data_IF_554429916609
#
_entry.id   IF_554429916609
#
_cell.length_a   1.000
_cell.length_b   1.000
_cell.length_c   1.000
_cell.angle_alpha   90.00
_cell.angle_beta   90.00
_cell.angle_gamma   90.00
#
_symmetry.space_group_name_H-M   'P 1'
#
loop_
_entity.id
_entity.type
_entity.pdbx_description
1 polymer ?
#
# COMPACT_ATOMS: atom_id res chain seq x y z
N UNK A 1 -7.13 8.56 13.32
CA UNK A 1 -7.41 8.68 12.24
C UNK A 1 -8.85 8.88 11.86
N UNK A 2 -9.44 9.53 11.67
CA UNK A 2 -10.53 9.31 11.13
C UNK A 2 -11.06 9.13 9.56
N UNK A 3 -12.12 8.10 9.09
CA UNK A 3 -12.45 7.76 7.45
C UNK A 3 -11.77 8.72 6.68
N UNK A 4 -12.03 10.03 6.68
CA UNK A 4 -12.00 11.45 5.77
C UNK A 4 -10.48 11.56 5.47
N UNK A 5 -10.10 11.55 6.23
CA UNK A 5 -8.46 11.70 6.60
C UNK A 5 -7.74 10.28 5.74
N UNK A 6 -8.33 8.92 6.11
CA UNK A 6 -7.60 7.97 5.50
C UNK A 6 -7.78 7.70 4.12
N UNK A 7 -9.05 8.15 3.75
CA UNK A 7 -9.48 8.23 2.29
C UNK A 7 -8.54 8.98 1.52
N UNK A 8 -8.08 10.42 2.21
CA UNK A 8 -7.51 11.84 1.52
C UNK A 8 -5.76 10.89 1.28
N UNK A 9 -5.04 10.33 2.31
CA UNK A 9 -3.71 9.54 2.36
C UNK A 9 -3.96 8.48 1.66
N UNK A 10 -4.95 7.65 1.39
CA UNK A 10 -4.73 6.29 0.28
C UNK A 10 -4.53 7.20 -1.37
N UNK A 11 -5.09 8.61 -1.18
CA UNK A 11 -5.53 8.76 -2.49
C UNK A 11 -3.70 9.69 -3.14
N UNK A 12 -3.03 9.88 -1.93
CA UNK A 12 -1.75 10.34 -2.29
C UNK A 12 -0.62 9.34 -2.60
N UNK A 13 -1.09 8.25 -1.64
CA UNK A 13 -0.30 7.06 -1.20
C UNK A 13 -0.34 5.99 -3.05
N UNK A 14 -1.78 6.44 -3.43
CA UNK A 14 -1.94 5.85 -5.21
C UNK A 14 -1.39 6.63 -6.44
N UNK A 15 -1.34 7.90 -5.61
CA UNK A 15 -0.54 8.73 -6.98
C UNK A 15 -1.78 9.18 -7.64
N UNK A 16 -3.13 9.01 -7.57
CA UNK A 16 -4.58 9.56 -7.74
C UNK A 16 -4.73 10.56 -7.39
N UNK A 17 -4.21 11.32 -6.14
CA UNK A 17 -4.89 12.62 -5.91
C UNK A 17 -4.92 13.68 -6.73
N UNK A 18 -5.23 14.72 -7.07
CA UNK A 18 -5.18 15.60 -8.05
C UNK A 18 -4.13 16.86 -7.87
N UNK A 19 -3.63 16.86 -6.04
CA UNK A 19 -2.63 18.09 -5.88
C UNK A 19 -1.22 17.61 -6.28
N UNK A 20 -0.89 17.26 -7.32
CA UNK A 20 0.37 16.87 -7.31
C UNK A 20 1.43 17.68 -6.61
N UNK A 21 1.51 19.15 -6.68
CA UNK A 21 2.73 19.64 -6.07
C UNK A 21 2.38 19.74 -4.70
N UNK A 22 1.69 18.50 -4.25
CA UNK A 22 1.62 18.80 -2.24
C UNK A 22 2.46 17.52 -2.46
N UNK A 23 3.36 18.06 -1.21
CA UNK A 23 4.21 16.87 -0.50
C UNK A 23 4.27 15.68 -0.37
N UNK A 24 3.08 15.47 -0.21
CA UNK A 24 2.57 14.08 -0.49
C UNK A 24 2.11 13.04 -0.97
N UNK A 25 2.14 13.84 -2.50
CA UNK A 25 2.55 12.84 -3.82
C UNK A 25 3.55 12.43 -3.60
N UNK A 26 4.47 13.10 -3.86
CA UNK A 26 5.84 12.54 -3.99
C UNK A 26 6.43 11.75 -3.12
N UNK A 27 5.90 12.29 -2.08
CA UNK A 27 6.62 11.28 -0.81
C UNK A 27 5.68 9.72 -0.31
N UNK A 28 4.91 10.00 -1.04
CA UNK A 28 3.62 8.68 -1.11
C UNK A 28 4.38 7.20 -1.38
N UNK A 29 3.77 6.40 -1.12
CA UNK A 29 3.89 5.27 -1.61
C UNK A 29 4.50 4.60 -3.13
N UNK A 30 3.21 5.10 -4.22
CA UNK A 30 4.26 5.42 -5.17
C UNK A 30 4.67 6.30 -5.86
N UNK A 31 4.59 7.63 -5.22
CA UNK A 31 5.61 8.83 -5.48
C UNK A 31 7.26 8.63 -5.25
N UNK A 32 7.31 7.69 -4.48
CA UNK A 32 8.77 7.64 -3.22
C UNK A 32 9.26 5.99 -4.67
N UNK A 33 8.35 5.15 -5.33
CA UNK A 33 9.16 4.29 -6.17
C UNK A 33 9.49 5.28 -7.45
N UNK A 34 8.64 6.00 -8.19
CA UNK A 34 9.18 6.44 -9.29
C UNK A 34 9.00 8.29 -9.20
N UNK A 35 9.98 8.72 -9.39
CA UNK A 35 11.60 8.04 -9.64
C UNK A 35 11.74 7.41 -8.03
N UNK A 36 12.86 6.51 -7.97
CA UNK A 36 13.10 5.72 -7.18
C UNK A 36 14.40 6.40 -6.46
N UNK A 37 15.16 6.81 -5.60
CA UNK A 37 16.09 7.48 -4.92
C UNK A 37 16.94 6.69 -3.85
N UNK A 38 16.94 5.27 -4.12
CA UNK A 38 17.60 4.37 -3.15
C UNK A 38 16.83 3.77 -2.08
N UNK A 39 15.93 4.30 -1.36
CA UNK A 39 15.45 4.49 -0.43
C UNK A 39 14.31 3.65 0.05
N UNK A 40 13.92 2.58 0.40
CA UNK A 40 12.49 2.52 1.16
C UNK A 40 11.69 3.09 2.36
N UNK A 41 10.69 3.89 2.17
CA UNK A 41 9.91 4.68 3.22
C UNK A 41 9.10 3.46 3.89
N UNK A 42 9.17 2.97 4.85
CA UNK A 42 8.69 1.98 5.13
C UNK A 42 7.25 2.47 6.51
N UNK A 43 7.31 3.93 6.52
CA UNK A 43 6.66 4.66 7.13
C UNK A 43 4.86 4.89 6.52
N UNK A 44 5.60 4.92 4.80
CA UNK A 44 4.05 4.91 3.72
C UNK A 44 3.53 3.05 4.18
N UNK A 45 4.31 2.36 4.15
CA UNK A 45 3.57 0.86 4.48
C UNK A 45 2.40 1.08 5.95
N UNK A 46 3.22 1.05 6.59
CA UNK A 46 2.21 1.39 7.97
C UNK A 46 1.01 2.41 8.05
N UNK A 47 1.55 3.87 7.35
CA UNK A 47 0.21 4.57 7.03
C UNK A 47 -0.59 3.95 6.42
N UNK A 48 -0.53 3.08 5.34
CA UNK A 48 -1.30 2.62 4.13
C UNK A 48 -2.00 1.55 5.32
N UNK A 49 -1.58 0.84 6.17
CA UNK A 49 -1.96 -0.24 7.50
C UNK A 49 -3.02 0.15 8.14
N UNK A 50 -2.79 1.45 8.59
CA UNK A 50 -3.36 2.45 9.44
C UNK A 50 -4.65 3.02 9.03
N UNK A 51 -4.21 3.36 7.16
CA UNK A 51 -5.85 3.80 6.61
C UNK A 51 -6.52 2.35 6.80
N UNK A 52 -6.24 1.26 6.11
CA UNK A 52 -7.18 0.14 6.39
C UNK A 52 -7.67 0.19 7.16
N UNK A 53 -6.95 0.01 8.72
CA UNK A 53 -7.30 -0.08 9.79
C UNK A 53 -8.41 0.79 10.14
N UNK A 54 -8.55 2.05 10.13
CA UNK A 54 -9.70 3.24 9.75
C UNK A 54 -10.74 2.68 9.08
N UNK A 55 -10.98 2.16 7.74
CA UNK A 55 -11.15 2.19 7.26
C UNK A 55 -12.42 0.81 6.87
N UNK A 56 -11.38 -0.09 8.11
CA UNK A 56 -12.14 -1.54 7.96
C UNK A 56 -13.77 -1.80 7.69
N UNK A 57 -14.35 -1.46 8.67
CA UNK A 57 -15.72 -1.44 8.71
C UNK A 57 -16.57 -1.01 7.58
N UNK A 58 -15.83 0.01 7.09
CA UNK A 58 -16.25 0.74 5.32
C UNK A 58 -15.78 -0.68 3.92
N UNK A 59 -15.17 -1.39 4.26
CA UNK A 59 -14.30 -2.22 2.91
C UNK A 59 -15.05 -3.32 3.56
N UNK A 60 -15.81 -3.88 4.86
CA UNK A 60 -16.39 -5.06 4.82
C UNK A 60 -18.15 -4.46 4.81
N UNK A 61 -18.35 -3.24 4.50
CA UNK A 61 -20.26 -3.01 4.05
C UNK A 61 -20.41 -3.42 2.47
N UNK A 62 -22.00 -3.62 2.54
CA UNK A 62 -22.11 -3.97 1.09
C UNK A 62 -22.22 -2.91 0.05
N UNK A 63 -22.02 -1.61 0.53
CA UNK A 63 -21.78 -0.49 -0.26
C UNK A 63 -20.83 0.09 -0.40
N UNK A 64 -19.73 -0.03 -1.33
CA UNK A 64 -17.94 0.27 -1.17
C UNK A 64 -17.65 1.80 -1.90
N UNK A 65 -16.72 2.64 -1.42
CA UNK A 65 -16.48 3.80 -2.21
C UNK A 65 -15.50 3.31 -3.42
N UNK A 66 -15.74 3.40 -4.26
CA UNK A 66 -15.10 3.12 -6.03
C UNK A 66 -13.95 3.76 -5.74
N UNK A 67 -13.32 5.18 -5.45
CA UNK A 67 -11.77 5.95 -5.49
C UNK A 67 -11.13 5.45 -4.61
N UNK A 68 -11.63 4.82 -3.04
CA UNK A 68 -10.87 3.82 -2.59
C UNK A 68 -10.46 2.18 -2.90
N UNK A 69 -11.10 1.85 -3.48
CA UNK A 69 -10.72 0.38 -3.96
C UNK A 69 -9.75 0.83 -5.20
N UNK A 70 -10.28 1.79 -6.02
CA UNK A 70 -8.99 2.50 -7.04
C UNK A 70 -7.96 2.34 -6.57
N UNK A 71 -7.86 3.32 -5.67
CA UNK A 71 -6.34 3.80 -4.59
C UNK A 71 -5.92 2.48 -4.36
N UNK A 72 -6.97 1.56 -3.43
CA UNK A 72 -5.56 0.46 -3.02
C UNK A 72 -5.05 -0.76 -4.01
N UNK A 73 -6.08 -0.71 -5.15
CA UNK A 73 -5.88 -1.64 -6.24
C UNK A 73 -4.40 -0.63 -7.41
N UNK A 74 -4.33 0.47 -7.18
CA UNK A 74 -3.05 0.93 -7.22
C UNK A 74 -1.56 0.91 -6.74
N UNK A 75 -1.85 0.79 -5.73
CA UNK A 75 -1.11 0.22 -4.26
C UNK A 75 -0.89 -1.19 -4.61
N UNK A 76 -1.41 -1.71 -5.06
CA UNK A 76 -0.89 -3.52 -5.10
C UNK A 76 -0.58 -3.70 -6.48
N UNK A 77 -1.19 -3.57 -7.93
CA UNK A 77 -0.89 -3.98 -9.12
C UNK A 77 0.40 -3.16 -9.34
N UNK A 78 0.19 -1.71 -9.10
CA UNK A 78 1.73 -0.67 -10.15
C UNK A 78 3.04 -1.28 -9.14
N UNK A 79 3.01 -1.12 -7.96
CA UNK A 79 4.52 -1.44 -7.56
C UNK A 79 4.74 -2.82 -8.28
N UNK A 80 4.08 -3.81 -7.90
CA UNK A 80 4.38 -5.15 -8.41
C UNK A 80 4.88 -5.31 -9.22
N UNK A 81 3.88 -4.98 -10.51
CA UNK A 81 4.37 -4.65 -12.25
C UNK A 81 6.11 -4.12 -11.93
N UNK A 82 6.13 -3.06 -11.39
CA UNK A 82 7.64 -2.06 -11.33
C UNK A 82 8.35 -2.92 -10.79
N UNK A 83 8.61 -3.72 -9.97
CA UNK A 83 9.45 -4.61 -9.03
C UNK A 83 9.56 -5.89 -9.81
N UNK A 84 8.94 -6.33 -10.59
CA UNK A 84 8.98 -7.60 -11.65
C UNK A 84 9.97 -7.57 -12.09
N UNK A 85 10.90 -8.46 -13.25
CA UNK A 85 12.12 -8.70 -13.71
C UNK A 85 12.43 -7.72 -15.44
N UNK A 86 10.72 -7.69 -15.32
CA UNK A 86 10.59 -6.72 -16.87
C UNK A 86 10.28 -5.09 -16.61
N UNK A 87 9.64 -4.66 -15.11
CA UNK A 87 9.27 -3.84 -14.75
C UNK A 87 10.55 -2.50 -14.50
N UNK A 88 10.04 -1.12 -14.27
CA UNK A 88 10.61 -0.75 -14.46
C UNK A 88 12.11 -0.52 -13.23
N UNK A 89 11.23 -1.22 -11.95
CA UNK A 89 12.59 -1.16 -10.79
C UNK A 89 13.41 -2.07 -11.24
N UNK A 90 12.69 -3.26 -11.64
CA UNK A 90 13.57 -4.98 -11.65
C UNK A 90 14.34 -4.53 -12.73
N UNK A 91 14.17 -4.05 -13.98
CA UNK A 91 14.89 -4.34 -15.26
C UNK A 91 16.17 -3.19 -15.10
N UNK A 92 16.24 -1.96 -14.33
CA UNK A 92 16.78 -1.34 -14.25
C UNK A 92 17.70 -1.46 -12.85
N UNK A 93 17.46 -2.86 -12.64
CA UNK A 93 18.21 -2.87 -10.87
C UNK A 93 18.43 -2.01 -9.98
N UNK A 94 17.04 -1.04 -9.74
CA UNK A 94 17.38 -0.63 -8.70
C UNK A 94 17.15 -0.75 -7.44
N UNK A 95 16.35 -1.56 -7.50
CA UNK A 95 16.25 -2.39 -5.82
C UNK A 95 17.48 -3.35 -5.63
N UNK A 96 18.03 -3.56 -4.44
CA UNK A 96 18.51 -4.49 -3.69
C UNK A 96 17.96 -5.85 -3.46
N UNK A 97 18.14 -7.13 -3.16
CA UNK A 97 17.40 -7.92 -2.99
C UNK A 97 16.55 -7.74 -1.97
N UNK A 98 17.16 -7.54 -0.96
CA UNK A 98 16.99 -7.23 0.49
C UNK A 98 15.11 -6.15 0.20
N UNK A 99 15.48 -4.50 -0.43
CA UNK A 99 14.53 -3.93 -0.52
C UNK A 99 13.68 -4.64 -1.61
N UNK A 100 13.63 -5.27 -2.47
CA UNK A 100 12.81 -6.48 -2.83
C UNK A 100 11.98 -7.13 -2.29
N UNK A 101 12.80 -8.00 -1.51
CA UNK A 101 11.75 -8.88 -0.46
C UNK A 101 10.81 -7.78 0.20
N UNK A 102 11.36 -6.88 0.93
CA UNK A 102 10.82 -5.71 1.56
C UNK A 102 9.32 -5.36 1.27
N UNK A 103 9.48 -4.57 0.07
CA UNK A 103 8.39 -4.07 -1.10
C UNK A 103 7.53 -4.89 -1.29
N UNK A 104 7.83 -6.34 -2.05
CA UNK A 104 6.97 -7.55 -1.85
C UNK A 104 6.20 -8.09 -0.83
N UNK A 105 7.05 -8.12 0.24
CA UNK A 105 5.55 -8.49 1.23
C UNK A 105 5.09 -7.05 1.55
N UNK A 106 5.28 -5.94 1.62
CA UNK A 106 4.59 -5.08 2.08
C UNK A 106 3.00 -4.94 1.13
N UNK A 107 3.50 -5.36 -0.25
CA UNK A 107 2.22 -5.15 -1.19
C UNK A 107 1.12 -6.52 -0.77
N UNK A 108 1.66 -7.64 -0.52
CA UNK A 108 1.42 -8.91 -0.04
C UNK A 108 0.60 -8.85 0.71
N UNK A 109 1.04 -8.08 2.12
CA UNK A 109 0.62 -7.44 3.18
C UNK A 109 -1.39 -6.99 2.99
N UNK A 110 -0.55 -5.61 2.42
CA UNK A 110 -2.03 -4.77 1.96
C UNK A 110 -2.85 -5.60 1.05
N UNK A 111 -2.25 -6.49 0.27
CA UNK A 111 -3.74 -7.25 -0.44
C UNK A 111 -4.68 -7.96 0.53
N UNK A 112 -3.57 -8.85 1.12
CA UNK A 112 -4.14 -10.09 2.14
C UNK A 112 -5.48 -9.28 3.18
N UNK A 113 -4.72 -8.25 3.56
CA UNK A 113 -5.84 -7.42 4.26
C UNK A 113 -6.45 -6.90 3.57
N UNK A 114 -6.91 -6.07 2.70
CA UNK A 114 -8.12 -5.72 1.73
C UNK A 114 -8.64 -7.24 1.22
N UNK A 115 -8.30 -8.14 0.75
CA UNK A 115 -8.93 -9.65 0.48
C UNK A 115 -9.57 -9.69 1.61
N UNK A 116 -9.31 -9.83 3.19
CA UNK A 116 -9.91 -10.33 3.86
C UNK A 116 -11.36 -9.57 4.57
N UNK A 117 -11.12 -8.13 4.56
CA UNK A 117 -12.05 -7.10 4.50
C UNK A 117 -12.96 -6.73 3.48
N UNK A 118 -12.71 -6.99 2.34
CA UNK A 118 -13.76 -7.45 1.18
C UNK A 118 -14.80 -8.51 1.63
N UNK A 119 -14.03 -9.66 1.81
CA UNK A 119 -15.10 -11.23 2.35
C UNK A 119 -15.49 -11.13 3.95
N UNK A 120 -15.69 -9.56 4.57
CA UNK A 120 -15.75 -9.74 6.11
C UNK A 120 -15.53 -11.02 6.73
N UNK A 121 -13.95 -11.13 6.45
CA UNK A 121 -13.46 -11.47 7.20
C UNK A 121 -12.70 -10.68 8.07
N UNK A 122 -12.66 -9.40 8.76
CA UNK A 122 -12.37 -8.56 9.51
C UNK A 122 -11.16 -8.90 10.66
N UNK A 123 -11.69 -10.19 11.35
CA UNK A 123 -10.93 -10.83 12.72
C UNK A 123 -9.33 -11.29 11.79
N UNK A 124 -9.42 -11.47 10.54
CA UNK A 124 -7.94 -11.90 10.28
C UNK A 124 -7.12 -11.28 9.55
N UNK A 125 -8.09 -9.55 9.05
CA UNK A 125 -7.37 -8.99 8.11
C UNK A 125 -6.11 -8.04 8.24
N UNK A 126 -5.86 -8.51 9.32
CA UNK A 126 -4.46 -7.84 10.24
C UNK A 126 -3.43 -8.87 10.51
N UNK A 127 -3.87 -10.30 10.06
CA UNK A 127 -2.86 -11.10 11.34
C UNK A 127 -1.32 -11.05 10.22
N UNK A 128 -1.11 -11.05 8.86
CA UNK A 128 -0.29 -10.94 8.36
C UNK A 128 0.71 -9.69 8.45
N UNK A 129 -0.26 -8.57 8.88
CA UNK A 129 0.65 -7.56 9.66
C UNK A 129 1.24 -7.26 10.88
N UNK A 130 0.75 -8.12 11.64
CA UNK A 130 1.02 -8.23 13.28
C UNK A 130 2.39 -9.46 13.17
N UNK A 131 2.29 -10.37 12.09
CA UNK A 131 3.42 -11.29 12.12
C UNK A 131 4.76 -9.99 11.36
N UNK A 132 4.64 -9.46 10.65
CA UNK A 132 5.44 -8.96 9.94
C UNK A 132 6.17 -7.32 11.65
N UNK A 133 5.05 -6.88 12.32
CA UNK A 133 5.28 -6.13 13.48
C UNK A 133 6.57 -6.84 14.36
N UNK A 134 6.39 -7.98 14.74
CA UNK A 134 6.95 -9.56 15.84
C UNK A 134 7.77 -9.63 14.85
N UNK A 135 8.27 -9.11 13.80
CA UNK A 135 9.31 -10.02 13.08
C UNK A 135 9.50 -11.34 12.88
N UNK A 136 7.58 -12.55 12.55
CA UNK A 136 7.10 -13.66 12.34
C UNK A 136 7.10 -13.83 11.13
N UNK A 137 7.03 -13.05 10.15
CA UNK A 137 6.64 -12.74 8.61
C UNK A 137 7.60 -13.35 7.54
N UNK A 138 8.82 -13.59 7.96
CA UNK A 138 9.86 -14.06 6.91
C UNK A 138 10.41 -15.45 7.52
#
# INVERSE_FOLDING_TARGET
>A
MDKTEAKIRLSFHSGRNSHIDDPRWENGFLGSLRPFRGDLHQENFHDIMACLQALREDLSAPLLDREVIADLMNIIHLPRAWASPEGMLGRNHLLSADQTKHLLAWIDIIEDCLTYLLDDAAAEAFAAYEDYLNDDYF
#
